data_IF_810017025953
#
_entry.id   IF_810017025953
#
_cell.length_a   1.000
_cell.length_b   1.000
_cell.length_c   1.000
_cell.angle_alpha   90.00
_cell.angle_beta   90.00
_cell.angle_gamma   90.00
#
_symmetry.space_group_name_H-M   'P 1'
#
loop_
_entity.id
_entity.type
_entity.pdbx_description
1 polymer ?
#
# COMPACT_ATOMS: atom_id res chain seq x y z
N UNK A 1 1.40 6.04 -10.93
CA UNK A 1 1.60 6.67 -11.51
C UNK A 1 2.81 6.33 -12.05
N UNK A 2 4.09 5.96 -11.61
CA UNK A 2 5.27 5.35 -12.81
C UNK A 2 4.70 4.10 -13.72
N UNK A 3 3.97 3.23 -13.25
CA UNK A 3 3.32 2.25 -13.99
C UNK A 3 2.45 2.59 -14.84
N UNK A 4 1.48 3.98 -14.98
CA UNK A 4 0.63 4.15 -15.61
C UNK A 4 1.58 4.74 -17.23
N UNK A 5 2.64 5.45 -17.05
CA UNK A 5 3.56 6.23 -17.58
C UNK A 5 4.04 5.14 -18.19
N UNK A 6 4.31 4.43 -17.98
CA UNK A 6 4.90 3.17 -18.43
C UNK A 6 4.12 2.71 -19.68
N UNK A 7 2.97 2.42 -19.27
CA UNK A 7 1.85 1.71 -20.08
C UNK A 7 1.03 2.40 -20.92
N UNK A 8 1.45 3.80 -20.94
CA UNK A 8 0.96 4.68 -22.06
C UNK A 8 1.95 5.89 -23.18
N UNK A 9 2.91 4.96 -22.43
CA UNK A 9 4.14 4.92 -23.79
C UNK A 9 5.25 6.59 -23.34
N UNK A 10 4.78 7.42 -22.31
CA UNK A 10 5.12 8.51 -22.02
C UNK A 10 6.53 8.29 -21.69
N UNK A 11 7.38 7.33 -20.96
CA UNK A 11 8.33 6.55 -20.60
C UNK A 11 8.89 5.44 -20.76
N UNK A 12 9.74 5.15 -20.71
CA UNK A 12 10.35 3.86 -20.90
C UNK A 12 11.24 3.36 -19.58
N UNK A 13 11.41 3.90 -18.88
CA UNK A 13 12.24 3.55 -17.55
C UNK A 13 11.83 4.31 -16.30
N UNK A 14 11.19 4.00 -15.27
CA UNK A 14 11.13 4.72 -14.00
C UNK A 14 12.01 4.15 -12.61
N UNK A 15 12.20 5.25 -11.91
CA UNK A 15 12.10 4.80 -10.21
C UNK A 15 11.21 5.20 -9.71
N UNK A 16 10.56 4.02 -8.94
CA UNK A 16 9.59 4.07 -7.91
C UNK A 16 9.88 3.76 -7.12
N UNK A 17 9.51 4.57 -5.40
CA UNK A 17 9.75 4.65 -4.31
C UNK A 17 9.66 5.29 -3.01
N UNK A 18 9.77 4.98 -1.90
CA UNK A 18 9.72 6.21 -1.07
C UNK A 18 10.53 5.92 0.26
N UNK A 19 10.24 7.22 0.97
CA UNK A 19 11.32 6.93 2.36
C UNK A 19 10.34 7.56 3.75
N UNK A 20 11.18 7.24 4.43
CA UNK A 20 10.01 7.58 5.99
C UNK A 20 11.35 7.92 6.99
N UNK A 21 11.44 9.17 7.27
CA UNK A 21 12.40 9.62 9.04
C UNK A 21 11.71 10.14 9.33
N UNK A 22 11.65 9.79 10.69
CA UNK A 22 11.43 10.30 12.12
C UNK A 22 12.37 11.60 12.54
N UNK A 23 12.05 12.76 12.07
CA UNK A 23 13.05 13.11 12.36
C UNK A 23 12.67 14.80 13.40
N UNK A 24 11.85 14.41 14.22
CA UNK A 24 11.36 15.21 15.14
C UNK A 24 10.17 14.38 15.87
N UNK A 25 10.05 14.50 17.15
CA UNK A 25 8.69 14.50 18.04
C UNK A 25 7.55 14.59 17.85
N UNK A 26 7.33 15.73 17.30
CA UNK A 26 6.47 16.86 17.28
C UNK A 26 4.76 15.39 16.85
N UNK A 27 5.22 14.79 15.43
CA UNK A 27 4.58 14.14 14.59
C UNK A 27 3.98 12.40 15.95
N UNK A 28 4.75 12.22 16.71
CA UNK A 28 5.03 10.78 17.55
C UNK A 28 3.74 11.73 18.73
N UNK A 29 3.90 12.70 18.96
CA UNK A 29 3.17 13.43 19.97
C UNK A 29 1.48 13.74 19.31
N UNK A 30 1.77 14.37 18.23
CA UNK A 30 0.72 13.92 17.29
C UNK A 30 -0.50 12.67 17.55
N UNK A 31 0.52 11.84 17.03
CA UNK A 31 -0.55 10.56 16.84
C UNK A 31 -0.65 10.02 18.05
N UNK A 32 -0.27 10.28 19.09
CA UNK A 32 0.07 9.91 20.22
C UNK A 32 -1.77 10.78 21.29
N UNK A 33 -1.75 12.08 20.92
CA UNK A 33 -2.99 12.83 21.66
C UNK A 33 -4.03 12.54 20.31
N UNK A 34 -3.97 11.60 19.14
CA UNK A 34 -5.04 11.50 18.73
C UNK A 34 -5.43 9.77 18.84
N UNK A 35 -4.32 9.31 19.67
CA UNK A 35 -4.82 7.56 20.26
C UNK A 35 -4.61 6.67 19.39
N UNK A 36 -4.18 7.38 18.33
CA UNK A 36 -3.24 5.78 17.15
C UNK A 36 -2.10 5.25 17.58
N UNK A 37 -1.41 5.34 17.72
CA UNK A 37 -0.25 4.25 18.45
C UNK A 37 -0.75 3.09 19.36
N UNK A 38 -0.35 2.37 19.52
CA UNK A 38 0.16 1.55 20.59
C UNK A 38 0.75 1.30 21.86
N UNK A 39 0.29 1.25 22.81
CA UNK A 39 1.00 1.72 24.01
C UNK A 39 2.00 0.73 24.63
N UNK A 40 1.35 -0.95 23.75
CA UNK A 40 2.87 -1.82 24.18
C UNK A 40 3.75 -1.84 22.89
N UNK A 41 3.79 -0.59 22.10
CA UNK A 41 4.68 -0.55 21.12
C UNK A 41 4.91 -1.95 19.83
N UNK A 42 4.10 -2.43 19.52
CA UNK A 42 3.80 -2.70 18.33
C UNK A 42 2.39 -2.87 17.56
N UNK A 43 2.58 -3.09 16.41
CA UNK A 43 1.21 -3.38 15.31
C UNK A 43 1.36 -4.74 15.64
N UNK A 44 -0.13 -5.21 16.47
CA UNK A 44 -0.66 -6.62 16.57
C UNK A 44 -1.73 -6.61 15.52
N UNK A 45 -1.35 -7.16 14.16
CA UNK A 45 -2.23 -6.85 12.93
C UNK A 45 -3.06 -8.26 13.39
N UNK A 46 -4.42 -8.29 12.89
CA UNK A 46 -5.06 -8.94 13.21
C UNK A 46 -5.20 -10.12 14.16
N UNK A 47 -4.17 -9.46 15.67
CA UNK A 47 -4.71 -9.80 16.65
C UNK A 47 -5.87 -9.10 17.94
N UNK A 48 -6.57 -9.80 18.79
CA UNK A 48 -7.53 -9.15 19.50
C UNK A 48 -6.91 -7.94 20.38
N UNK A 49 -5.58 -8.19 20.72
CA UNK A 49 -4.74 -7.24 21.46
C UNK A 49 -4.21 -6.04 20.37
N UNK A 50 -5.11 -5.97 19.49
CA UNK A 50 -4.99 -4.64 18.30
C UNK A 50 -5.04 -3.05 18.83
N UNK A 51 -4.24 -2.30 19.25
CA UNK A 51 -4.27 -0.94 20.36
C UNK A 51 -3.88 0.11 19.79
N UNK A 52 -3.31 -0.20 17.53
CA UNK A 52 -3.07 1.06 17.43
C UNK A 52 -1.79 -0.08 16.46
N UNK A 53 -1.11 1.47 16.09
CA UNK A 53 0.58 0.91 15.28
C UNK A 53 1.49 2.17 16.09
N UNK A 54 2.36 0.87 15.75
CA UNK A 54 3.98 1.89 16.01
C UNK A 54 4.62 2.30 14.57
N UNK A 55 4.99 3.58 14.89
CA UNK A 55 6.21 4.11 13.66
C UNK A 55 7.52 3.11 13.62
N UNK A 56 7.93 3.17 12.17
CA UNK A 56 9.31 2.78 11.38
C UNK A 56 9.52 3.67 10.64
N UNK A 57 11.05 3.99 10.72
CA UNK A 57 11.67 4.44 9.35
C UNK A 57 12.21 3.38 8.46
N UNK A 58 12.23 3.98 6.97
CA UNK A 58 12.27 2.93 6.10
C UNK A 58 12.85 3.84 4.55
N UNK A 59 13.36 3.51 3.78
CA UNK A 59 13.45 3.62 2.35
C UNK A 59 13.53 2.58 1.50
N UNK A 60 13.15 2.70 0.20
CA UNK A 60 13.15 1.49 -0.73
C UNK A 60 12.74 2.30 -2.01
N UNK A 61 13.18 1.51 -3.17
CA UNK A 61 13.20 2.31 -4.40
C UNK A 61 12.94 1.06 -5.23
N UNK A 62 12.26 0.56 -6.35
CA UNK A 62 12.36 -0.71 -7.36
C UNK A 62 12.31 0.14 -8.70
N UNK A 63 13.48 -0.44 -9.68
CA UNK A 63 13.33 -0.27 -11.03
C UNK A 63 12.15 -0.57 -12.22
N UNK A 64 11.65 -0.17 -12.60
CA UNK A 64 10.42 -0.45 -13.62
C UNK A 64 10.80 -0.55 -15.14
N UNK A 65 10.72 -0.85 -16.03
CA UNK A 65 10.22 -1.21 -17.51
C UNK A 65 8.87 -1.35 -17.94
N UNK A 66 8.46 -1.37 -19.06
CA UNK A 66 7.80 -2.41 -19.66
C UNK A 66 8.42 -3.57 -19.61
N UNK A 67 7.64 -4.81 -19.75
CA UNK A 67 7.93 -5.86 -19.26
C UNK A 67 8.61 -6.47 -21.39
N UNK A 68 7.72 -6.35 -21.79
CA UNK A 68 8.45 -6.41 -23.28
C UNK A 68 9.90 -5.61 -23.33
N UNK A 69 10.29 -4.66 -23.00
CA UNK A 69 11.72 -3.48 -23.01
C UNK A 69 12.49 -4.57 -21.80
N UNK A 70 12.04 -4.71 -21.10
CA UNK A 70 12.81 -5.70 -19.68
C UNK A 70 13.15 -6.93 -20.81
N UNK A 71 12.52 -7.71 -21.30
CA UNK A 71 12.74 -8.87 -22.00
C UNK A 71 13.84 -8.75 -23.46
N UNK A 72 13.76 -7.57 -24.28
CA UNK A 72 14.30 -6.89 -25.21
C UNK A 72 15.82 -6.71 -24.38
N UNK A 73 16.25 -6.09 -23.45
CA UNK A 73 16.93 -5.54 -22.74
C UNK A 73 18.03 -6.76 -22.23
N UNK A 74 17.17 -8.06 -21.80
CA UNK A 74 17.80 -9.11 -20.97
C UNK A 74 17.80 -8.86 -19.66
N UNK A 75 17.09 -7.87 -19.02
CA UNK A 75 17.32 -7.38 -17.74
C UNK A 75 16.83 -8.58 -16.88
N UNK A 76 17.32 -8.60 -15.85
CA UNK A 76 16.80 -9.62 -14.53
C UNK A 76 15.07 -8.66 -14.10
N UNK A 77 14.41 -9.70 -14.14
CA UNK A 77 12.95 -9.68 -13.87
C UNK A 77 12.90 -10.16 -12.78
N UNK A 78 12.27 -9.33 -11.54
CA UNK A 78 12.31 -9.70 -10.38
C UNK A 78 10.76 -10.24 -10.12
N UNK A 79 9.91 -9.23 -10.52
CA UNK A 79 8.31 -9.63 -10.46
C UNK A 79 7.93 -8.76 -11.72
N UNK A 80 6.31 -9.30 -11.95
CA UNK A 80 5.36 -8.58 -12.97
C UNK A 80 4.25 -7.59 -12.29
N UNK A 81 4.12 -6.04 -12.59
CA UNK A 81 3.16 -5.59 -11.73
C UNK A 81 1.44 -5.71 -12.83
N UNK A 82 1.28 -6.88 -12.55
CA UNK A 82 -0.13 -6.76 -13.38
C UNK A 82 -0.95 -5.53 -13.46
N UNK A 83 -1.51 -4.76 -11.93
CA UNK A 83 -2.50 -3.86 -11.95
C UNK A 83 -1.54 -3.13 -10.80
N UNK A 84 -2.68 -1.68 -10.93
CA UNK A 84 -1.97 -1.09 -9.82
C UNK A 84 -3.09 0.19 -9.71
N UNK A 85 -4.15 0.18 -8.77
CA UNK A 85 -4.68 1.07 -8.63
C UNK A 85 -5.09 1.67 -7.60
N UNK A 86 -5.49 3.27 -7.54
CA UNK A 86 -5.82 3.55 -6.13
C UNK A 86 -7.57 4.60 -6.45
N UNK A 87 -8.03 5.12 -5.01
CA UNK A 87 -9.25 5.35 -4.89
C UNK A 87 -9.45 5.94 -3.73
N UNK A 88 -10.48 6.44 -2.90
CA UNK A 88 -10.16 7.67 -2.27
C UNK A 88 -11.86 6.62 -1.33
N UNK A 89 -11.96 6.66 0.27
CA UNK A 89 -12.84 6.20 1.08
C UNK A 89 -13.99 7.07 0.56
N UNK A 90 -14.51 8.51 0.81
CA UNK A 90 -15.40 9.11 0.21
C UNK A 90 -15.89 9.39 1.79
N UNK A 91 -17.08 9.71 1.99
CA UNK A 91 -17.62 9.92 3.09
C UNK A 91 -17.75 8.77 4.17
N UNK A 92 -17.16 8.72 5.08
CA UNK A 92 -17.36 7.84 6.27
C UNK A 92 -17.52 8.61 7.62
N UNK A 93 -17.66 7.75 8.37
CA UNK A 93 -17.88 7.90 9.97
C UNK A 93 -16.97 9.00 10.42
N UNK A 94 -15.73 9.76 9.94
CA UNK A 94 -15.21 10.46 10.43
C UNK A 94 -13.75 10.71 9.34
N UNK A 95 -13.02 11.56 9.14
CA UNK A 95 -12.20 11.88 8.22
C UNK A 95 -11.10 10.53 8.06
N UNK A 96 -11.19 9.91 9.38
CA UNK A 96 -9.78 8.57 9.55
C UNK A 96 -10.54 7.23 9.74
N UNK A 97 -11.81 7.38 9.18
CA UNK A 97 -12.60 6.15 9.52
C UNK A 97 -12.34 5.47 8.11
N UNK A 98 -12.23 4.07 7.81
CA UNK A 98 -11.81 3.23 6.72
C UNK A 98 -13.12 2.73 5.80
N UNK A 99 -13.18 2.77 4.56
CA UNK A 99 -14.42 2.14 4.28
C UNK A 99 -14.02 0.99 3.48
N UNK A 100 -14.89 0.02 4.22
CA UNK A 100 -14.73 -1.45 3.32
C UNK A 100 -15.14 -1.45 1.72
N UNK A 101 -15.98 -0.76 1.09
CA UNK A 101 -16.90 -0.81 0.13
C UNK A 101 -15.82 -0.05 -0.91
N UNK A 102 -15.02 0.82 -0.45
CA UNK A 102 -14.32 1.86 -1.24
C UNK A 102 -12.79 0.57 -1.02
N UNK A 103 -12.32 0.07 -0.44
CA UNK A 103 -11.50 -1.21 -0.67
C UNK A 103 -11.52 -1.99 -1.19
N UNK A 104 -12.85 -2.28 -1.16
CA UNK A 104 -13.10 -3.32 -1.75
C UNK A 104 -13.44 -3.42 -3.28
N UNK A 105 -14.02 -2.22 -3.44
CA UNK A 105 -14.46 -1.30 -5.18
C UNK A 105 -13.12 -1.29 -5.88
N UNK A 106 -12.03 -0.86 -5.00
CA UNK A 106 -10.22 -0.94 -5.47
C UNK A 106 -10.12 -2.41 -6.06
N UNK A 107 -10.18 -3.24 -5.02
CA UNK A 107 -9.66 -4.37 -5.02
C UNK A 107 -10.32 -5.02 -6.61
N UNK A 108 -11.57 -5.03 -6.31
CA UNK A 108 -11.90 -5.84 -8.03
C UNK A 108 -11.58 -5.18 -8.74
N UNK A 109 -11.37 -3.54 -9.03
CA UNK A 109 -10.91 -2.51 -10.18
C UNK A 109 -9.80 -3.43 -10.38
N UNK A 110 -8.88 -3.39 -9.55
CA UNK A 110 -7.28 -3.94 -9.44
C UNK A 110 -7.41 -5.46 -10.49
N UNK A 111 -8.26 -6.30 -9.78
CA UNK A 111 -8.21 -7.38 -10.25
C UNK A 111 -8.75 -7.86 -11.82
N UNK A 112 -9.98 -6.70 -12.28
CA UNK A 112 -10.62 -6.63 -13.23
C UNK A 112 -9.68 -6.45 -14.65
N UNK A 113 -8.75 -4.98 -14.06
CA UNK A 113 -7.71 -4.52 -15.15
C UNK A 113 -6.66 -5.83 -15.20
N UNK A 114 -6.11 -6.30 -14.75
CA UNK A 114 -5.22 -7.58 -15.18
C UNK A 114 -5.72 -8.88 -15.27
N UNK A 115 -7.31 -9.20 -15.53
CA UNK A 115 -8.18 -10.18 -15.76
C UNK A 115 -7.93 -11.30 -15.19
N UNK A 116 -7.32 -11.13 -13.74
CA UNK A 116 -7.61 -12.14 -12.18
C UNK A 116 -8.57 -12.14 -11.93
N UNK A 117 -8.94 -13.31 -11.21
CA UNK A 117 -9.89 -13.56 -10.11
C UNK A 117 -9.61 -13.89 -8.75
N UNK A 118 -10.78 -13.88 -7.68
CA UNK A 118 -10.02 -13.80 -6.43
C UNK A 118 -8.67 -15.13 -5.93
N UNK A 119 -9.32 -16.19 -6.76
CA UNK A 119 -8.93 -17.38 -6.58
C UNK A 119 -7.25 -17.03 -6.88
N UNK A 120 -6.70 -16.72 -7.82
CA UNK A 120 -5.82 -16.62 -8.37
C UNK A 120 -4.71 -16.56 -7.49
N UNK A 121 -5.42 -15.73 -6.33
CA UNK A 121 -4.16 -14.85 -5.80
C UNK A 121 -3.92 -15.61 -4.42
N UNK A 122 -2.96 -16.14 -4.48
CA UNK A 122 -1.84 -16.59 -3.62
C UNK A 122 -1.20 -15.94 -2.43
N UNK A 123 -1.21 -14.85 -2.06
CA UNK A 123 -0.72 -14.19 -0.99
C UNK A 123 -1.14 -13.04 -1.13
N UNK A 124 -1.48 -12.08 0.10
CA UNK A 124 -2.04 -10.97 0.22
C UNK A 124 -1.06 -10.17 1.41
N UNK A 125 -0.39 -9.23 0.77
CA UNK A 125 0.29 -8.60 1.71
C UNK A 125 -0.69 -7.09 2.24
N UNK A 126 -0.89 -7.72 3.40
CA UNK A 126 -2.14 -6.53 4.12
C UNK A 126 -2.18 -5.26 4.76
N UNK A 127 -2.65 -4.27 4.82
CA UNK A 127 -2.38 -3.09 5.41
C UNK A 127 -1.74 -3.49 7.28
N UNK A 128 -3.04 -3.99 7.72
CA UNK A 128 -2.12 -4.97 8.97
C UNK A 128 -1.69 -3.80 10.06
N UNK A 129 -2.54 -2.47 9.93
CA UNK A 129 -2.31 -1.56 11.36
C UNK A 129 -2.39 -1.92 12.58
N UNK A 130 -3.05 -2.79 12.63
CA UNK A 130 -3.38 -3.55 14.24
C UNK A 130 -4.29 -3.11 15.21
N UNK A 131 -5.15 -1.92 14.54
CA UNK A 131 -6.58 -1.33 15.10
C UNK A 131 -7.64 -2.28 14.94
N UNK A 132 -8.34 -2.17 16.16
CA UNK A 132 -9.74 -2.76 16.18
C UNK A 132 -10.64 -1.89 15.33
N UNK A 133 -10.90 -1.17 14.83
CA UNK A 133 -11.52 -0.70 13.67
C UNK A 133 -10.66 -0.78 12.15
N UNK A 134 -9.41 -0.95 11.84
CA UNK A 134 -9.29 -1.02 10.45
C UNK A 134 -8.53 -2.72 10.03
N UNK A 135 -8.41 -3.25 11.13
CA UNK A 135 -7.84 -5.04 10.91
C UNK A 135 -9.64 -5.80 10.33
N UNK A 136 -10.32 -5.74 11.26
CA UNK A 136 -11.63 -5.84 11.01
C UNK A 136 -12.18 -5.29 9.56
#
# INVERSE_FOLDING_TARGET
>A
MACQALADGSIDFAFAGGANAILSPESYIEFSQASMLSKSGRCHAFDRCADGFVRAEGGGLVALKRLSDAIVDSDRIYAVIAASCVNQDGRTAGIMAPSEDAQMAMMRHALSQCGLSRTDIGYVEAHGTGTSLGDP
#
